data_IF_033896822343
#
_entry.id   IF_033896822343
#
_cell.length_a   1.000
_cell.length_b   1.000
_cell.length_c   1.000
_cell.angle_alpha   90.00
_cell.angle_beta   90.00
_cell.angle_gamma   90.00
#
_symmetry.space_group_name_H-M   'P 1'
#
loop_
_entity.id
_entity.type
_entity.pdbx_description
1 polymer ?
#
# COMPACT_ATOMS: atom_id res chain seq x y z
N UNK A 1 8.15 -4.67 6.43
CA UNK A 1 9.10 -3.28 6.91
C UNK A 1 9.96 -3.48 7.45
N UNK A 2 11.15 -2.56 7.46
CA UNK A 2 11.77 -2.39 8.53
C UNK A 2 11.20 -0.97 9.64
N UNK A 3 11.64 -0.37 10.34
CA UNK A 3 10.73 0.86 11.38
C UNK A 3 11.95 2.18 10.46
N UNK A 4 13.25 1.75 9.82
CA UNK A 4 13.90 2.82 9.08
C UNK A 4 13.10 2.96 7.38
N UNK A 5 12.38 2.20 6.92
CA UNK A 5 11.64 2.06 5.87
C UNK A 5 10.29 2.81 5.94
N UNK A 6 9.51 2.81 7.14
CA UNK A 6 8.47 3.19 6.99
C UNK A 6 8.47 4.77 7.64
N UNK A 7 9.46 4.88 8.67
CA UNK A 7 10.37 6.47 8.42
C UNK A 7 10.35 7.13 7.25
N UNK A 8 11.43 6.33 6.99
CA UNK A 8 11.22 7.27 5.22
C UNK A 8 10.22 7.77 4.64
N UNK A 9 9.53 6.70 4.45
CA UNK A 9 7.92 6.87 3.44
C UNK A 9 7.00 7.35 4.25
N UNK A 10 7.19 7.64 5.82
CA UNK A 10 6.33 8.39 5.87
C UNK A 10 7.05 9.86 6.10
N UNK A 11 7.84 10.40 6.20
CA UNK A 11 8.69 11.28 5.82
C UNK A 11 8.48 12.36 4.38
N UNK A 12 8.74 11.12 3.23
CA UNK A 12 8.37 11.43 2.46
C UNK A 12 6.90 11.84 1.78
N UNK A 13 5.93 11.19 2.17
CA UNK A 13 4.75 11.09 2.81
C UNK A 13 3.88 12.77 3.17
N UNK A 14 5.34 13.43 3.97
CA UNK A 14 4.49 14.08 4.61
C UNK A 14 3.71 14.74 5.68
N UNK A 15 4.06 13.08 6.34
CA UNK A 15 3.40 13.21 7.37
C UNK A 15 3.76 13.65 8.57
N UNK A 16 2.82 14.06 9.12
CA UNK A 16 3.57 15.52 10.55
C UNK A 16 2.59 15.78 11.41
N UNK A 17 2.70 15.94 12.64
CA UNK A 17 1.27 16.56 13.67
C UNK A 17 0.07 17.11 12.94
N UNK A 18 -1.32 16.36 13.17
CA UNK A 18 -2.26 17.23 12.36
C UNK A 18 -2.74 16.40 11.66
N UNK A 19 -1.90 15.84 10.55
CA UNK A 19 -1.86 15.71 9.34
C UNK A 19 -2.77 14.21 9.38
N UNK A 20 -4.22 14.33 8.89
CA UNK A 20 -5.06 12.97 8.20
C UNK A 20 -4.64 11.78 7.77
N UNK A 21 -4.41 10.62 8.31
CA UNK A 21 -3.73 9.47 7.74
C UNK A 21 -4.88 8.76 7.73
N UNK A 22 -5.04 8.08 6.59
CA UNK A 22 -6.27 6.96 6.25
C UNK A 22 -4.72 5.81 5.90
N UNK A 23 -4.87 4.63 6.68
CA UNK A 23 -3.92 3.62 6.04
C UNK A 23 -5.25 2.07 6.13
N UNK A 24 -5.07 1.82 4.56
CA UNK A 24 -5.68 1.27 4.09
C UNK A 24 -5.11 -0.59 4.39
N UNK A 25 -5.62 -2.02 4.79
CA UNK A 25 -5.35 -3.00 4.93
C UNK A 25 -4.24 -2.83 5.91
N UNK A 26 -4.60 -1.80 6.97
CA UNK A 26 -3.67 -1.96 7.74
C UNK A 26 -3.17 -3.26 8.91
N UNK A 27 -4.17 -3.95 9.09
CA UNK A 27 -3.74 -5.63 9.46
C UNK A 27 -3.47 -5.12 11.19
N UNK A 28 -2.74 -5.40 11.97
CA UNK A 28 -2.48 -5.05 13.33
C UNK A 28 -2.20 -3.87 13.58
N UNK A 29 -1.67 -3.09 12.95
CA UNK A 29 -1.33 -2.08 12.50
C UNK A 29 -0.15 -1.47 12.69
N UNK A 30 1.05 -2.23 12.99
CA UNK A 30 2.60 -2.32 13.32
C UNK A 30 2.68 -0.73 12.80
N UNK A 31 3.36 -0.47 11.35
CA UNK A 31 3.25 0.62 10.99
C UNK A 31 2.56 1.83 11.25
N UNK A 32 0.99 1.85 11.61
CA UNK A 32 0.33 2.58 11.91
C UNK A 32 0.56 3.59 13.30
N UNK A 33 0.39 2.11 14.15
CA UNK A 33 1.03 2.78 15.91
C UNK A 33 2.49 3.73 15.83
N UNK A 34 3.71 2.98 15.37
CA UNK A 34 4.80 3.84 15.09
C UNK A 34 4.52 4.92 14.54
N UNK A 35 4.23 5.50 13.11
CA UNK A 35 3.89 6.41 12.97
C UNK A 35 3.26 7.66 13.16
N UNK A 36 1.98 6.87 14.08
CA UNK A 36 1.41 7.56 14.95
C UNK A 36 1.92 8.33 16.26
N UNK A 37 2.38 7.68 16.97
CA UNK A 37 3.70 7.46 18.26
C UNK A 37 4.65 8.57 17.69
N UNK A 38 5.36 8.30 16.75
CA UNK A 38 6.72 8.99 16.44
C UNK A 38 6.35 10.55 16.02
N UNK A 39 5.42 10.58 14.84
CA UNK A 39 5.32 11.43 13.96
C UNK A 39 3.64 12.44 14.19
N UNK A 40 3.04 12.00 15.48
CA UNK A 40 2.00 12.34 16.07
C UNK A 40 0.58 12.81 15.16
N UNK A 41 0.45 12.14 14.00
CA UNK A 41 -0.41 12.44 13.06
C UNK A 41 -2.12 12.21 13.38
N UNK A 42 -3.08 12.10 12.55
CA UNK A 42 -4.53 11.74 12.75
C UNK A 42 -4.80 10.71 11.83
N UNK A 43 -4.97 9.63 12.54
CA UNK A 43 -4.61 8.00 11.68
C UNK A 43 -5.81 7.43 12.10
N UNK A 44 -6.47 6.55 10.85
CA UNK A 44 -7.60 5.86 10.74
C UNK A 44 -6.87 4.33 10.03
N UNK A 45 -6.59 3.63 10.54
CA UNK A 45 -6.52 2.41 10.17
C UNK A 45 -7.98 1.33 9.68
N UNK A 46 -8.05 1.11 8.47
CA UNK A 46 -8.76 0.09 7.89
C UNK A 46 -8.47 -1.06 7.95
N UNK A 47 -9.17 -2.57 8.02
CA UNK A 47 -8.80 -3.99 7.65
C UNK A 47 -10.33 -4.42 7.57
N UNK A 48 -10.23 -5.59 6.74
CA UNK A 48 -11.45 -6.66 6.67
C UNK A 48 -11.35 -7.64 7.64
N UNK A 49 -10.13 -7.77 8.76
CA UNK A 49 -10.13 -8.72 9.42
C UNK A 49 -10.52 -7.94 10.73
N UNK A 50 -11.70 -8.64 11.19
CA UNK A 50 -12.18 -8.80 12.90
C UNK A 50 -10.70 -9.07 13.71
N UNK A 51 -10.28 -9.84 13.99
CA UNK A 51 -8.95 -10.79 14.81
C UNK A 51 -7.89 -9.43 14.40
N UNK A 52 -7.43 -8.93 13.05
CA UNK A 52 -6.36 -8.03 12.92
C UNK A 52 -6.92 -6.26 13.63
N UNK A 53 -8.45 -6.40 13.24
CA UNK A 53 -8.55 -5.16 13.94
C UNK A 53 -8.84 -4.89 15.73
N UNK A 54 -9.05 -5.88 16.57
CA UNK A 54 -8.98 -6.23 17.55
C UNK A 54 -7.76 -5.98 18.15
N UNK A 55 -6.84 -6.94 17.94
CA UNK A 55 -5.10 -7.04 18.12
C UNK A 55 -4.56 -5.28 17.78
N UNK A 56 -5.20 -4.74 16.45
CA UNK A 56 -4.90 -3.47 16.38
C UNK A 56 -5.12 -2.50 17.44
N UNK A 57 -6.20 -2.33 18.19
CA UNK A 57 -6.89 -1.87 19.08
C UNK A 57 -5.88 -1.93 20.35
N UNK A 58 -6.25 -3.43 20.80
CA UNK A 58 -4.91 -3.56 22.26
C UNK A 58 -3.76 -2.95 22.03
N UNK A 59 -2.99 -3.13 21.24
CA UNK A 59 -1.57 -2.70 21.10
C UNK A 59 -1.67 -1.45 20.35
N UNK A 60 -2.90 -0.43 20.50
CA UNK A 60 -2.53 0.69 20.47
C UNK A 60 -3.02 1.60 21.05
N UNK A 61 -3.17 0.97 22.74
CA UNK A 61 -3.87 1.72 24.17
C UNK A 61 -2.52 2.77 24.57
N UNK A 62 -3.41 4.03 24.84
CA UNK A 62 -2.41 5.23 24.55
C UNK A 62 -1.84 5.65 23.54
N UNK A 63 -1.86 5.51 22.29
CA UNK A 63 -1.96 6.05 20.94
C UNK A 63 -2.93 6.16 20.60
N UNK A 64 -2.89 7.73 19.54
CA UNK A 64 -3.87 8.16 19.36
C UNK A 64 -4.25 7.65 17.59
N UNK A 65 -4.62 6.41 17.53
CA UNK A 65 -4.77 5.97 16.51
C UNK A 65 -6.76 4.77 16.35
N UNK A 66 -7.07 5.34 15.43
CA UNK A 66 -8.83 4.71 14.94
C UNK A 66 -8.68 3.58 14.57
N UNK A 67 -9.03 2.35 14.74
CA UNK A 67 -9.56 1.18 13.55
C UNK A 67 -10.74 1.38 12.97
N UNK A 68 -11.46 0.51 11.95
CA UNK A 68 -12.83 0.65 11.70
C UNK A 68 -12.72 -0.72 10.43
N UNK A 69 -13.02 -2.20 11.32
CA UNK A 69 -13.48 -2.79 10.60
C UNK A 69 -13.91 -2.30 9.04
N UNK A 70 -13.57 -2.86 8.21
CA UNK A 70 -13.78 -1.83 6.74
C UNK A 70 -13.04 -3.28 5.54
N UNK A 71 -14.11 -3.43 4.71
CA UNK A 71 -13.26 -3.96 3.11
C UNK A 71 -13.22 -2.90 2.55
N UNK A 72 -11.77 -2.61 1.52
CA UNK A 72 -11.62 -1.82 0.98
C UNK A 72 -10.97 -2.66 -0.72
N UNK A 73 -12.00 -1.98 -2.06
CA UNK A 73 -12.91 -0.85 -1.88
C UNK A 73 -14.30 -1.20 -1.47
N UNK A 74 -15.14 -0.26 -1.61
CA UNK A 74 -15.04 1.11 -1.23
C UNK A 74 -13.85 1.70 -0.03
N UNK A 75 -14.07 2.91 -0.44
CA UNK A 75 -12.94 3.72 0.90
C UNK A 75 -14.24 4.54 1.48
N UNK A 76 -13.61 4.92 2.22
CA UNK A 76 -14.09 5.96 2.94
C UNK A 76 -14.35 7.26 2.86
N UNK A 77 -15.49 8.29 2.82
CA UNK A 77 -15.03 9.48 2.26
C UNK A 77 -14.22 10.40 2.97
N UNK A 78 -13.34 11.32 2.10
CA UNK A 78 -12.20 12.06 2.15
C UNK A 78 -12.81 13.41 2.80
N UNK A 79 -11.85 14.52 2.96
CA UNK A 79 -10.54 14.23 2.36
C UNK A 79 -9.69 13.96 3.09
N UNK A 80 -8.65 13.32 3.04
CA UNK A 80 -7.51 12.81 3.75
C UNK A 80 -6.27 13.55 3.11
N UNK A 81 -5.43 14.11 4.00
CA UNK A 81 -3.40 14.47 3.62
C UNK A 81 -3.70 13.84 3.19
N UNK A 82 -3.30 12.35 3.69
CA UNK A 82 -2.28 11.33 3.28
C UNK A 82 -2.98 9.80 3.31
N UNK A 83 -3.01 9.43 2.47
CA UNK A 83 -3.25 7.71 2.23
C UNK A 83 -2.09 6.56 2.05
N UNK A 84 -2.30 5.87 2.79
CA UNK A 84 -1.05 4.31 3.09
C UNK A 84 -1.85 3.71 2.31
N UNK A 85 -0.61 2.28 1.41
CA UNK A 85 -1.07 1.23 1.24
C UNK A 85 -0.37 0.36 1.09
N UNK A 86 0.35 -0.76 2.51
CA UNK A 86 1.57 -1.07 2.77
C UNK A 86 1.71 -2.28 2.54
N UNK A 87 2.40 -3.25 2.00
CA UNK A 87 2.10 -4.64 2.04
C UNK A 87 1.43 -5.60 1.38
N UNK A 88 0.38 -4.70 0.73
CA UNK A 88 -0.59 -5.06 0.33
C UNK A 88 -1.47 -4.79 -1.39
N UNK A 89 -0.89 -4.01 -1.90
CA UNK A 89 -1.23 -3.27 -3.56
C UNK A 89 -0.95 -4.86 -4.10
N UNK A 90 -0.31 -5.80 -3.75
CA UNK A 90 -0.48 -7.08 -4.67
C UNK A 90 -1.62 -8.08 -4.69
N UNK A 91 -2.47 -7.48 -3.41
CA UNK A 91 -3.52 -8.60 -3.43
C UNK A 91 -4.85 -8.17 -4.23
N UNK A 92 -4.47 -6.75 -4.64
CA UNK A 92 -5.75 -6.12 -5.70
C UNK A 92 -5.73 -6.34 -7.15
N UNK A 93 -6.60 -7.54 -7.61
CA UNK A 93 -6.53 -7.87 -8.87
C UNK A 93 -6.79 -6.27 -9.89
N UNK A 94 -7.79 -5.76 -9.61
CA UNK A 94 -8.70 -4.45 -9.96
C UNK A 94 -7.67 -3.17 -9.54
N UNK A 95 -6.76 -3.09 -9.56
CA UNK A 95 -5.76 -1.84 -9.08
C UNK A 95 -6.46 -0.34 -9.52
N UNK A 96 -7.15 -0.25 -10.81
CA UNK A 96 -7.75 0.98 -10.98
C UNK A 96 -9.10 1.05 -10.39
N UNK A 97 -9.83 0.73 -9.85
CA UNK A 97 -10.68 0.72 -8.79
C UNK A 97 -10.48 0.97 -7.56
N UNK A 98 -9.47 0.35 -6.75
CA UNK A 98 -9.05 0.71 -5.98
C UNK A 98 -7.91 2.42 -5.95
N UNK A 99 -6.93 2.34 -7.13
CA UNK A 99 -6.46 3.80 -7.15
C UNK A 99 -7.67 5.10 -7.29
N UNK A 100 -8.87 4.86 -7.59
CA UNK A 100 -9.94 5.98 -8.27
C UNK A 100 -10.27 5.99 -6.61
N UNK A 101 -10.56 5.33 -5.93
CA UNK A 101 -10.51 5.30 -4.87
C UNK A 101 -10.15 6.20 -3.80
N UNK A 102 -8.25 5.77 -4.24
CA UNK A 102 -7.63 6.72 -3.11
C UNK A 102 -7.80 7.54 -3.47
N UNK A 103 -7.63 8.27 -5.02
CA UNK A 103 -7.50 9.75 -5.56
C UNK A 103 -9.32 10.34 -5.18
N UNK A 104 -9.82 9.71 -4.84
CA UNK A 104 -11.20 10.00 -4.55
C UNK A 104 -11.10 10.43 -3.25
N UNK A 105 -10.44 9.97 -2.34
CA UNK A 105 -10.24 10.25 -0.82
C UNK A 105 -9.78 11.07 -0.42
N UNK A 106 -8.53 11.53 -1.06
CA UNK A 106 -7.41 12.20 -0.84
C UNK A 106 -7.83 13.68 -1.31
N UNK A 107 -7.17 14.52 -0.52
CA UNK A 107 -7.38 16.03 -0.35
C UNK A 107 -6.72 16.66 -1.59
N UNK A 108 -6.84 17.59 -1.77
CA UNK A 108 -5.59 18.32 -3.31
C UNK A 108 -4.34 18.74 -2.61
N UNK A 109 -3.55 18.07 -3.14
CA UNK A 109 -1.92 18.01 -2.64
C UNK A 109 -1.71 16.87 -1.89
N UNK A 110 -2.78 16.06 -1.36
CA UNK A 110 -2.57 15.27 -0.96
C UNK A 110 -1.35 13.65 -1.24
N UNK A 111 -1.46 12.97 -0.50
CA UNK A 111 0.16 12.08 -0.82
C UNK A 111 -0.82 10.29 -0.84
N UNK A 112 -0.33 9.81 -1.68
CA UNK A 112 -0.49 8.36 -1.70
C UNK A 112 0.70 7.94 -1.40
N UNK A 113 1.06 6.72 0.03
CA UNK A 113 2.39 6.19 0.01
C UNK A 113 2.19 4.72 -0.32
N UNK A 114 2.94 4.08 -1.01
CA UNK A 114 2.17 2.38 -0.86
C UNK A 114 3.53 1.89 -1.28
N UNK A 115 3.65 0.43 -0.91
CA UNK A 115 4.50 -0.35 -1.53
C UNK A 115 3.57 -1.45 -2.51
N UNK A 116 4.66 -1.76 -3.78
CA UNK A 116 4.84 -2.58 -4.67
C UNK A 116 5.38 -3.51 -4.93
N UNK A 117 5.18 -4.73 -5.32
CA UNK A 117 5.70 -6.30 -6.11
C UNK A 117 5.41 -5.94 -7.78
N UNK A 118 6.43 -5.23 -8.05
CA UNK A 118 6.66 -5.06 -9.04
C UNK A 118 6.89 -6.60 -10.38
N UNK A 119 6.82 -6.72 -11.63
CA UNK A 119 6.66 -7.83 -11.85
C UNK A 119 5.79 -7.98 -12.85
N UNK A 120 5.83 -9.14 -13.96
CA UNK A 120 4.83 -9.24 -14.89
C UNK A 120 4.15 -10.02 -14.09
N UNK A 121 2.48 -10.66 -14.41
CA UNK A 121 1.60 -11.76 -13.99
C UNK A 121 1.81 -12.70 -14.29
N UNK A 122 1.81 -13.25 -13.14
CA UNK A 122 2.20 -14.94 -12.82
C UNK A 122 1.74 -16.02 -14.06
N UNK A 123 2.74 -16.40 -14.41
CA UNK A 123 2.35 -17.71 -15.41
C UNK A 123 1.79 -18.45 -14.84
N UNK A 124 1.27 -19.78 -15.31
CA UNK A 124 0.37 -21.50 -14.81
C UNK A 124 0.94 -21.83 -13.84
N UNK A 125 2.50 -22.02 -14.28
CA UNK A 125 3.45 -22.79 -13.34
C UNK A 125 3.95 -22.30 -12.41
N UNK A 126 4.41 -20.37 -12.21
CA UNK A 126 3.96 -19.81 -11.11
C UNK A 126 2.82 -19.53 -10.42
N UNK A 127 1.58 -19.85 -10.53
CA UNK A 127 0.45 -19.96 -10.09
C UNK A 127 0.24 -21.24 -9.45
N UNK A 128 0.73 -22.13 -9.81
CA UNK A 128 0.57 -23.59 -9.02
C UNK A 128 1.45 -24.07 -7.87
N UNK A 129 2.81 -23.35 -8.06
CA UNK A 129 3.52 -22.80 -7.00
C UNK A 129 3.37 -22.14 -5.86
N UNK A 130 2.86 -21.10 -5.90
CA UNK A 130 2.10 -19.61 -5.15
C UNK A 130 1.21 -20.28 -4.61
N UNK A 131 1.10 -20.14 -2.83
CA UNK A 131 0.21 -20.77 -2.37
C UNK A 131 -0.63 -19.38 -2.18
N UNK A 132 -2.20 -19.30 -2.42
CA UNK A 132 -3.42 -18.04 -2.69
C UNK A 132 -3.07 -18.00 -3.34
N UNK A 133 -2.44 -17.89 -4.53
CA UNK A 133 -2.23 -17.44 -6.02
C UNK A 133 -3.40 -16.55 -6.66
N UNK A 134 -4.27 -16.65 -5.98
CA UNK A 134 -5.54 -16.01 -6.49
C UNK A 134 -5.26 -14.61 -5.71
N UNK A 135 -4.61 -14.20 -4.96
CA UNK A 135 -4.44 -13.04 -4.01
C UNK A 135 -2.81 -12.59 -4.16
N UNK A 136 -2.43 -12.98 -5.42
CA UNK A 136 -1.03 -12.49 -6.09
C UNK A 136 -1.30 -12.02 -7.40
N UNK A 137 -0.91 -10.80 -7.38
CA UNK A 137 -1.02 -9.87 -8.85
C UNK A 137 -0.10 -8.94 -8.85
N UNK A 138 1.09 -9.47 -9.04
CA UNK A 138 2.74 -8.56 -9.75
C UNK A 138 1.97 -7.51 -10.75
N UNK A 139 2.64 -6.32 -10.49
CA UNK A 139 2.38 -5.52 -11.72
C UNK A 139 3.30 -4.96 -11.95
N UNK A 140 3.87 -4.85 -13.45
CA UNK A 140 4.45 -3.91 -14.38
C UNK A 140 4.82 -2.76 -13.60
N UNK A 141 5.66 -1.90 -13.83
CA UNK A 141 6.48 -0.47 -13.39
C UNK A 141 5.73 0.42 -13.76
N UNK A 142 5.28 0.10 -15.87
CA UNK A 142 4.96 1.50 -16.19
C UNK A 142 3.17 0.92 -16.52
N UNK A 143 2.93 0.21 -16.17
CA UNK A 143 1.25 -0.15 -15.96
C UNK A 143 1.00 0.61 -14.91
N UNK A 144 1.56 0.17 -13.31
CA UNK A 144 1.14 1.05 -12.01
C UNK A 144 1.39 2.96 -12.03
N UNK A 145 2.44 3.18 -13.26
CA UNK A 145 3.12 4.53 -13.18
C UNK A 145 1.49 5.20 -14.54
N UNK A 146 1.20 4.30 -15.19
CA UNK A 146 0.19 4.73 -16.45
C UNK A 146 -1.54 5.00 -15.73
N UNK A 147 -1.76 3.69 -14.65
CA UNK A 147 -3.00 3.40 -13.66
C UNK A 147 -3.05 5.38 -13.03
N UNK A 148 -1.47 5.21 -12.15
CA UNK A 148 -1.48 6.15 -11.18
C UNK A 148 -2.02 7.88 -12.24
N UNK A 149 -1.08 7.83 -13.30
CA UNK A 149 -1.23 9.16 -14.04
C UNK A 149 -3.39 9.20 -14.50
N UNK A 150 -3.52 8.21 -14.99
CA UNK A 150 -4.88 8.06 -15.20
C UNK A 150 -5.91 8.75 -13.93
N UNK A 151 -5.76 8.69 -12.99
CA UNK A 151 -6.22 8.90 -11.87
C UNK A 151 -6.03 10.14 -10.98
N UNK A 152 -5.15 10.94 -11.94
CA UNK A 152 -4.44 12.31 -11.13
C UNK A 152 -3.57 12.20 -10.41
N UNK A 153 -2.59 11.03 -10.09
CA UNK A 153 -1.71 11.32 -9.22
C UNK A 153 -0.24 10.92 -9.91
N UNK A 154 0.32 11.88 -9.40
CA UNK A 154 1.93 12.03 -10.14
C UNK A 154 2.88 11.74 -9.01
N UNK A 155 3.35 10.60 -9.58
CA UNK A 155 4.60 9.79 -9.11
C UNK A 155 5.61 11.09 -8.15
N UNK A 156 5.89 11.66 -6.76
CA UNK A 156 7.17 12.49 -6.42
C UNK A 156 8.28 11.76 -5.46
N UNK A 157 8.17 10.48 -5.32
CA UNK A 157 9.47 9.74 -4.59
C UNK A 157 9.40 8.08 -5.04
N UNK A 158 10.14 7.08 -5.46
CA UNK A 158 9.96 6.01 -5.66
C UNK A 158 11.74 5.73 -5.08
N UNK A 159 11.61 3.98 -4.46
CA UNK A 159 12.56 3.88 -3.73
C UNK A 159 12.59 2.04 -4.00
N UNK A 160 13.78 1.50 -4.38
CA UNK A 160 13.84 0.15 -4.59
C UNK A 160 14.24 -0.88 -3.31
N UNK A 161 13.79 -1.38 -2.61
CA UNK A 161 13.75 -1.80 -1.53
C UNK A 161 14.20 -3.63 -1.84
N UNK A 162 13.94 -4.03 -2.53
CA UNK A 162 14.11 -5.30 -3.02
C UNK A 162 14.99 -6.59 -2.48
N UNK A 163 16.75 -5.72 -2.13
CA UNK A 163 17.43 -6.21 -1.13
C UNK A 163 16.67 -6.30 0.10
N UNK A 164 16.68 -5.47 0.50
CA UNK A 164 16.23 -5.17 2.17
C UNK A 164 15.07 -6.48 2.42
N UNK A 165 14.38 -6.46 1.79
CA UNK A 165 12.88 -7.18 1.70
C UNK A 165 13.42 -8.39 1.22
N UNK A 166 13.97 -9.43 0.17
CA UNK A 166 14.28 -10.52 0.19
C UNK A 166 15.45 -10.94 1.99
N UNK A 167 15.87 -9.88 2.33
CA UNK A 167 16.88 -10.07 3.83
C UNK A 167 15.72 -10.67 4.70
N UNK A 168 14.74 -9.39 4.18
CA UNK A 168 13.61 -9.84 4.88
C UNK A 168 12.90 -11.29 5.58
N UNK A 169 12.99 -11.57 3.93
CA UNK A 169 11.90 -13.06 3.51
C UNK A 169 12.72 -14.18 3.98
N UNK A 170 13.50 -14.13 3.69
CA UNK A 170 14.81 -15.14 4.60
C UNK A 170 14.94 -15.40 6.12
N UNK A 171 15.10 -14.22 6.66
CA UNK A 171 14.78 -13.86 7.93
C UNK A 171 13.74 -14.74 8.79
N UNK A 172 12.60 -14.08 8.09
CA UNK A 172 11.12 -14.72 8.72
C UNK A 172 10.81 -16.67 8.27
N UNK A 173 11.62 -16.47 7.26
CA UNK A 173 11.72 -18.17 6.92
C UNK A 173 12.14 -18.77 7.79
N UNK A 174 13.31 -18.98 8.40
CA UNK A 174 14.32 -19.14 9.61
C UNK A 174 13.61 -18.96 11.10
N UNK A 175 13.02 -17.80 11.27
CA UNK A 175 12.23 -17.84 12.26
C UNK A 175 11.17 -18.78 12.27
N UNK A 176 10.58 -18.89 11.22
CA UNK A 176 9.41 -20.04 11.00
C UNK A 176 9.38 -21.40 11.31
N UNK A 177 10.62 -21.64 11.09
CA UNK A 177 11.71 -23.02 10.98
C UNK A 177 11.91 -23.52 12.55
N UNK A 178 12.53 -22.17 13.14
CA UNK A 178 12.51 -22.35 14.45
C UNK A 178 11.60 -22.41 15.49
N UNK A 179 10.58 -22.30 15.44
CA UNK A 179 9.50 -21.91 16.38
C UNK A 179 8.10 -22.59 15.58
N UNK A 180 8.53 -23.74 14.51
CA UNK A 180 7.57 -24.52 14.05
C UNK A 180 6.21 -25.29 14.73
N UNK A 181 6.72 -25.92 15.66
CA UNK A 181 5.81 -26.57 16.56
C UNK A 181 4.93 -25.31 17.40
N UNK A 182 4.85 -24.31 17.97
CA UNK A 182 4.35 -23.11 18.42
C UNK A 182 3.73 -22.91 17.57
N UNK A 183 4.03 -22.17 16.59
CA UNK A 183 3.33 -21.85 15.11
C UNK A 183 2.03 -22.68 14.71
N UNK A 184 2.65 -24.07 14.55
CA UNK A 184 1.73 -24.98 14.01
C UNK A 184 0.62 -25.20 14.90
N UNK A 185 0.72 -25.38 16.43
CA UNK A 185 -0.09 -25.05 17.45
C UNK A 185 -0.94 -24.16 17.08
N UNK A 186 -0.78 -22.87 16.52
CA UNK A 186 -1.58 -21.76 16.66
C UNK A 186 -2.50 -21.65 15.27
N UNK A 187 -1.68 -21.86 14.37
CA UNK A 187 -2.29 -21.57 13.12
C UNK A 187 -2.76 -22.99 12.52
N UNK A 188 -2.43 -24.17 12.79
CA UNK A 188 -2.25 -25.62 11.84
C UNK A 188 -0.88 -25.01 11.51
N UNK A 189 -0.70 -26.94 11.08
CA UNK A 189 0.67 -27.55 10.36
C UNK A 189 0.45 -26.94 8.51
N UNK A 190 -0.39 -27.24 8.06
CA UNK A 190 -0.76 -26.65 6.74
C UNK A 190 -0.69 -25.30 6.37
N UNK A 191 -1.09 -24.50 7.19
CA UNK A 191 -1.23 -23.07 7.03
C UNK A 191 0.30 -22.58 7.25
N UNK A 192 1.01 -22.96 8.09
CA UNK A 192 2.51 -22.84 8.22
C UNK A 192 3.40 -23.29 7.29
N UNK A 193 2.78 -24.70 6.97
CA UNK A 193 3.66 -25.16 5.26
C UNK A 193 3.76 -24.04 4.30
N UNK A 194 2.11 -23.76 4.07
CA UNK A 194 1.77 -22.39 2.92
C UNK A 194 2.83 -21.28 3.28
N UNK A 195 2.94 -20.65 4.59
CA UNK A 195 3.42 -19.69 4.63
C UNK A 195 5.11 -19.64 4.42
N UNK A 196 5.27 -20.49 5.39
CA UNK A 196 7.01 -20.73 4.86
C UNK A 196 7.08 -21.32 2.83
N UNK A 197 6.42 -21.88 2.32
CA UNK A 197 6.69 -22.50 1.04
C UNK A 197 6.50 -20.76 0.33
N UNK A 198 5.38 -19.83 0.59
CA UNK A 198 4.78 -18.62 0.11
C UNK A 198 6.73 -17.45 0.01
N UNK A 199 7.29 -17.64 1.08
CA UNK A 199 8.21 -16.78 1.56
C UNK A 199 9.35 -17.22 1.20
N UNK A 200 10.15 -18.15 1.16
CA UNK A 200 10.37 -19.00 0.09
C UNK A 200 10.62 -18.81 -1.61
N UNK A 201 9.59 -18.66 -1.78
CA UNK A 201 9.56 -18.31 -3.60
C UNK A 201 9.41 -16.98 -3.38
N UNK A 202 9.30 -16.20 -2.74
CA UNK A 202 9.23 -14.85 -2.82
C UNK A 202 11.31 -14.45 -2.76
N UNK A 203 11.87 -15.01 -1.94
CA UNK A 203 12.99 -14.87 -1.67
C UNK A 203 13.90 -15.41 -3.10
N UNK A 204 13.09 -16.59 -3.65
CA UNK A 204 13.83 -16.83 -4.80
C UNK A 204 13.51 -15.92 -5.92
N UNK A 205 12.45 -15.02 -6.06
CA UNK A 205 12.10 -14.24 -6.88
C UNK A 205 13.13 -13.13 -7.05
N UNK A 206 12.53 -12.73 -6.16
CA UNK A 206 13.85 -11.37 -5.51
C UNK A 206 15.41 -11.38 -5.54
N UNK A 207 15.54 -12.77 -5.94
CA UNK A 207 17.06 -12.74 -6.07
C UNK A 207 16.91 -13.15 -7.73
N UNK A 208 16.36 -13.82 -8.25
CA UNK A 208 16.31 -13.90 -9.59
C UNK A 208 16.12 -12.18 -10.10
N UNK A 209 15.29 -11.57 -9.78
CA UNK A 209 15.06 -10.31 -10.09
C UNK A 209 13.52 -10.19 -11.32
N UNK A 210 12.80 -11.45 -10.90
CA UNK A 210 11.21 -11.81 -11.70
C UNK A 210 10.42 -11.09 -10.95
N UNK A 211 10.73 -10.58 -9.57
CA UNK A 211 9.88 -9.35 -8.97
C UNK A 211 10.96 -8.29 -8.29
N UNK A 212 10.48 -7.27 -8.24
CA UNK A 212 11.27 -5.74 -7.22
C UNK A 212 10.39 -5.97 -5.91
N UNK A 213 10.92 -5.26 -5.32
CA UNK A 213 9.95 -4.61 -4.21
C UNK A 213 9.91 -3.35 -3.93
N UNK A 214 8.76 -2.40 -4.35
CA UNK A 214 9.26 -0.54 -4.64
C UNK A 214 8.42 0.21 -3.70
N UNK A 215 8.93 1.07 -3.27
CA UNK A 215 7.98 2.23 -2.30
C UNK A 215 8.04 3.51 -3.18
N UNK A 216 6.61 4.01 -3.10
CA UNK A 216 6.45 4.55 -3.55
C UNK A 216 5.65 6.31 -2.56
N UNK A 217 5.64 7.82 -3.52
CA UNK A 217 4.97 8.25 -2.92
C UNK A 217 4.17 8.99 -4.03
N UNK A 218 2.97 9.30 -4.12
CA UNK A 218 2.48 9.90 -5.49
C UNK A 218 1.59 11.16 -5.02
N UNK A 219 1.16 12.37 -5.32
CA UNK A 219 0.75 13.53 -4.80
C UNK A 219 -0.81 13.67 -5.79
N UNK A 220 -1.68 14.15 -5.53
CA UNK A 220 -2.79 14.19 -6.15
C UNK A 220 -2.93 15.47 -6.70
N UNK A 221 -2.46 15.82 -7.86
CA UNK A 221 -2.74 17.41 -8.09
C UNK A 221 -3.99 17.92 -8.16
N UNK A 222 -3.89 19.23 -8.44
CA UNK A 222 -5.09 20.04 -9.01
C UNK A 222 -5.07 19.86 -10.27
N UNK A 223 -6.92 19.51 -10.36
CA UNK A 223 -7.45 19.43 -11.82
C UNK A 223 -7.32 20.76 -12.85
N UNK A 224 -6.65 20.74 -13.63
CA UNK A 224 -6.46 22.16 -14.56
C UNK A 224 -7.64 22.81 -14.53
N UNK A 225 -7.99 23.86 -14.46
CA UNK A 225 -9.16 24.34 -14.44
C UNK A 225 -9.62 24.90 -16.16
N UNK A 226 -10.60 24.13 -16.77
CA UNK A 226 -11.04 24.31 -18.05
C UNK A 226 -10.44 25.66 -18.98
N UNK A 227 -10.20 25.62 -19.62
CA UNK A 227 -9.72 27.16 -20.34
C UNK A 227 -10.84 27.53 -20.74
N UNK A 228 -11.33 28.61 -20.05
CA UNK A 228 -12.48 29.10 -20.74
C UNK A 228 -11.72 29.99 -22.07
N UNK A 229 -12.20 29.55 -23.21
CA UNK A 229 -11.95 29.60 -24.41
C UNK A 229 -12.67 31.41 -24.62
N UNK A 230 -12.27 32.20 -24.53
CA UNK A 230 -12.35 33.68 -25.37
C UNK A 230 -12.44 33.74 -26.40
N UNK A 231 -14.19 33.60 -27.04
CA UNK A 231 -14.21 33.88 -28.11
C UNK A 231 -14.54 35.28 -28.80
N UNK A 232 -13.55 35.78 -29.09
CA UNK A 232 -13.04 36.89 -29.82
C UNK A 232 -14.16 37.60 -30.20
N UNK A 233 -15.72 38.05 -30.19
CA UNK A 233 -16.63 38.48 -31.02
C UNK A 233 -15.92 39.64 -32.00
N UNK A 234 -15.43 39.37 -32.91
CA UNK A 234 -14.74 40.92 -33.90
C UNK A 234 -16.48 40.71 -34.43
N UNK A 235 -16.57 42.28 -34.00
CA UNK A 235 -17.46 42.87 -34.39
C UNK A 235 -17.74 43.87 -35.88
N UNK A 236 -18.13 43.26 -36.69
CA UNK A 236 -18.18 44.18 -38.31
C UNK A 236 -18.80 45.09 -37.68
N UNK A 237 -18.14 46.45 -37.89
CA UNK A 237 -19.18 48.01 -37.85
C UNK A 237 -19.11 47.43 -39.28
N UNK A 238 -20.54 47.73 -39.94
CA UNK A 238 -20.92 47.83 -41.50
C UNK A 238 -21.19 49.39 -41.37
N UNK A 239 -20.57 50.63 -42.46
CA UNK A 239 -20.93 51.69 -42.50
C UNK A 239 -21.81 51.19 -43.58
#
# INVERSE_FOLDING_TARGET
MRASEIRALAERAGIAPGVSVLDLCCGVAGPGRFISRELGCIYLGLDSSPAAIEIARERASGIPCRFELARVPPLPPGPFDVVLLLETMLAFADKESLLQGISSALAVGGRFAFTLEEGLPLTAAERERMPNADTVWPTPLDEIRALLRRVGLTVRWQDDSSRAHRDMAERLTAAFAADATAIAALIGRQALDELVAAHRLWSEWLAAGRVRKLAFVAEKLPRPSPRTRYTKTEGLQAS
#
